data_IF_487687376380
#
_entry.id   IF_487687376380
#
_cell.length_a   1.000
_cell.length_b   1.000
_cell.length_c   1.000
_cell.angle_alpha   90.00
_cell.angle_beta   90.00
_cell.angle_gamma   90.00
#
_symmetry.space_group_name_H-M   'P 1'
#
loop_
_entity.id
_entity.type
_entity.pdbx_description
1 polymer ?
#
# COMPACT_ATOMS: atom_id res chain seq x y z
N UNK A 1 13.00 -3.77 -5.35
CA UNK A 1 13.47 -4.67 -4.32
C UNK A 1 12.48 -5.46 -4.58
N UNK A 2 11.73 -6.51 -6.13
CA UNK A 2 11.47 -7.66 -5.15
C UNK A 2 12.55 -8.93 -5.82
N UNK A 3 13.32 -8.37 -6.85
CA UNK A 3 14.04 -9.23 -7.83
C UNK A 3 13.08 -9.76 -8.76
N UNK A 4 12.16 -9.46 -8.97
CA UNK A 4 11.14 -9.97 -9.84
C UNK A 4 9.86 -10.78 -9.33
N UNK A 5 9.81 -10.91 -7.91
CA UNK A 5 8.73 -10.99 -7.41
C UNK A 5 7.61 -10.59 -7.73
N UNK A 6 6.87 -10.61 -8.38
CA UNK A 6 5.28 -10.18 -8.55
C UNK A 6 4.38 -10.85 -7.44
N UNK A 7 4.61 -11.47 -6.78
CA UNK A 7 3.91 -11.74 -5.49
C UNK A 7 4.12 -11.13 -4.29
N UNK A 8 4.69 -9.81 -4.82
CA UNK A 8 4.62 -8.72 -3.46
C UNK A 8 4.61 -7.59 -3.95
N UNK A 9 4.25 -6.56 -2.89
CA UNK A 9 3.77 -5.68 -3.72
C UNK A 9 4.21 -4.62 -2.46
N UNK A 10 5.23 -3.62 -2.80
CA UNK A 10 5.48 -2.18 -1.21
C UNK A 10 4.83 -1.59 -1.95
N UNK A 11 3.94 -0.50 -0.38
CA UNK A 11 2.76 0.25 -0.72
C UNK A 11 3.42 1.60 0.19
N UNK A 12 3.66 2.35 -0.47
CA UNK A 12 4.07 3.70 0.32
C UNK A 12 2.66 4.61 0.59
N UNK A 13 2.01 4.28 1.65
CA UNK A 13 1.01 5.20 2.20
C UNK A 13 0.46 6.60 2.16
N UNK A 14 1.92 7.48 1.87
CA UNK A 14 1.98 8.30 1.79
C UNK A 14 1.11 9.38 0.96
N UNK A 15 0.43 10.65 1.14
CA UNK A 15 0.63 11.00 0.24
C UNK A 15 1.58 11.61 -0.84
N UNK A 16 1.28 11.73 -2.39
CA UNK A 16 2.45 12.41 -3.38
C UNK A 16 3.07 13.09 -2.90
N UNK A 17 3.20 14.47 -2.06
CA UNK A 17 3.72 15.21 -1.47
C UNK A 17 5.06 14.83 -0.96
N UNK A 18 5.03 13.64 0.11
CA UNK A 18 5.70 13.30 0.68
C UNK A 18 6.76 11.95 -0.07
N UNK A 19 5.89 11.79 -1.06
CA UNK A 19 6.32 10.98 -2.04
C UNK A 19 7.35 11.35 -3.11
N UNK A 20 6.72 12.34 -3.39
CA UNK A 20 7.92 13.47 -4.51
C UNK A 20 9.49 13.39 -3.55
N UNK A 21 9.58 13.74 -2.36
CA UNK A 21 10.85 13.96 -1.27
C UNK A 21 11.73 12.68 -1.46
N UNK A 22 11.34 11.37 -1.78
CA UNK A 22 11.91 10.31 -2.17
C UNK A 22 11.14 9.34 -1.17
N UNK A 23 11.35 8.06 -1.57
CA UNK A 23 10.61 6.84 -1.36
C UNK A 23 11.22 5.32 -1.40
N UNK A 24 11.03 4.15 -0.66
CA UNK A 24 11.49 3.08 -1.02
C UNK A 24 11.53 2.43 -2.28
N UNK A 25 12.42 2.05 -2.91
CA UNK A 25 12.84 1.79 -4.35
C UNK A 25 11.85 0.66 -5.01
N UNK A 26 11.61 0.84 -5.53
CA UNK A 26 10.08 0.08 -6.72
C UNK A 26 8.81 0.03 -5.55
N UNK A 27 8.67 0.76 -4.31
CA UNK A 27 7.21 0.92 -4.11
C UNK A 27 6.83 1.95 -4.90
N UNK A 28 5.01 1.19 -4.41
CA UNK A 28 3.76 1.36 -5.44
C UNK A 28 3.26 2.82 -4.79
N UNK A 29 2.91 3.95 -4.77
CA UNK A 29 2.43 5.03 -4.21
C UNK A 29 0.92 4.80 -4.21
N UNK A 30 0.41 4.09 -2.85
CA UNK A 30 -1.10 4.18 -2.45
C UNK A 30 -1.41 4.99 -1.88
N UNK A 31 -2.06 6.37 -1.79
CA UNK A 31 -2.56 7.07 -0.71
C UNK A 31 -3.44 6.59 -0.09
N UNK A 32 -3.06 7.29 1.48
CA UNK A 32 -4.23 6.41 2.61
C UNK A 32 -5.74 7.23 2.07
N UNK A 33 -5.79 8.51 1.55
CA UNK A 33 -7.11 8.60 1.30
C UNK A 33 -8.25 7.76 -0.01
N UNK A 34 -6.94 7.40 -1.08
CA UNK A 34 -7.54 6.78 -1.64
C UNK A 34 -7.82 5.09 -1.93
N UNK A 35 -8.01 4.70 -0.44
CA UNK A 35 -8.13 3.52 0.51
C UNK A 35 -9.14 3.81 0.92
N UNK A 36 -9.92 4.83 1.45
CA UNK A 36 -10.99 5.34 2.46
C UNK A 36 -11.52 6.66 1.70
N UNK A 37 -12.79 5.74 2.03
CA UNK A 37 -14.45 6.27 1.85
C UNK A 37 -14.82 7.46 2.63
N UNK A 38 -14.19 7.18 3.44
CA UNK A 38 -14.49 8.53 4.69
C UNK A 38 -13.30 9.84 4.57
N UNK A 39 -12.67 9.60 3.18
CA UNK A 39 -11.90 10.75 2.79
C UNK A 39 -11.78 10.80 1.10
N UNK A 40 -13.39 10.61 0.77
CA UNK A 40 -14.16 10.74 -0.62
C UNK A 40 -13.27 9.57 -1.19
N UNK A 41 -12.56 8.08 -1.15
CA UNK A 41 -12.34 7.46 -1.98
C UNK A 41 -13.86 6.96 -2.81
N UNK A 42 -14.00 6.88 -3.84
CA UNK A 42 -15.09 5.71 -4.27
C UNK A 42 -14.83 4.51 -4.21
N UNK A 43 -16.21 3.75 -4.30
CA UNK A 43 -16.04 2.25 -4.58
C UNK A 43 -15.48 2.19 -6.01
N UNK A 44 -15.64 2.55 -7.52
CA UNK A 44 -14.68 2.15 -8.31
C UNK A 44 -13.39 2.58 -8.12
N UNK A 45 -12.96 3.62 -7.38
CA UNK A 45 -11.30 3.86 -7.37
C UNK A 45 -10.71 2.76 -6.67
N UNK A 46 -11.73 2.62 -5.75
CA UNK A 46 -10.73 1.36 -4.75
C UNK A 46 -11.25 0.01 -5.31
N UNK A 47 -11.90 -0.24 -6.09
CA UNK A 47 -11.97 -1.50 -6.60
C UNK A 47 -10.73 -1.47 -8.15
N UNK A 48 -10.30 -0.51 -8.56
CA UNK A 48 -9.50 0.03 -9.60
C UNK A 48 -7.83 -0.36 -9.22
N UNK A 49 -7.72 0.09 -7.81
CA UNK A 49 -6.45 0.27 -7.24
C UNK A 49 -6.44 -1.95 -6.53
N UNK A 50 -7.67 -2.44 -6.09
CA UNK A 50 -7.55 -3.47 -5.85
C UNK A 50 -7.19 -4.78 -6.73
N UNK A 51 -7.49 -4.17 -7.69
CA UNK A 51 -7.34 -4.45 -9.21
C UNK A 51 -5.65 -4.31 -9.73
N UNK A 52 -5.09 -3.18 -9.83
CA UNK A 52 -3.96 -3.16 -10.33
C UNK A 52 -3.09 -2.92 -9.77
N UNK A 53 -3.07 -2.65 -8.26
CA UNK A 53 -1.80 -2.91 -7.34
C UNK A 53 -1.93 -3.84 -6.41
N UNK A 54 -3.05 -4.64 -6.41
CA UNK A 54 -2.91 -5.95 -5.40
C UNK A 54 -3.39 -7.02 -6.11
N UNK A 55 -3.66 -6.76 -7.70
CA UNK A 55 -3.96 -8.28 -8.10
C UNK A 55 -5.09 -8.85 -7.61
N UNK A 56 -6.29 -7.79 -6.96
CA UNK A 56 -7.38 -8.77 -6.23
C UNK A 56 -8.35 -8.71 -8.26
N UNK A 57 -8.88 -10.09 -8.44
CA UNK A 57 -9.78 -10.06 -9.47
C UNK A 57 -11.26 -9.85 -9.01
N UNK A 58 -12.38 -9.01 -9.98
CA UNK A 58 -13.71 -9.20 -9.51
C UNK A 58 -14.67 -9.70 -10.24
N UNK A 59 -15.63 -10.68 -9.67
CA UNK A 59 -16.29 -11.32 -10.92
C UNK A 59 -17.68 -11.06 -9.55
N UNK A 60 -19.31 -11.41 -10.51
CA UNK A 60 -20.23 -10.82 -10.23
C UNK A 60 -20.15 -9.78 -9.39
N UNK A 61 -19.58 -9.07 -9.53
CA UNK A 61 -19.88 -7.60 -8.08
C UNK A 61 -18.82 -7.86 -6.58
N UNK A 62 -17.99 -9.36 -6.88
CA UNK A 62 -17.14 -9.81 -5.53
C UNK A 62 -15.85 -10.14 -5.84
N UNK A 63 -14.84 -9.55 -4.73
CA UNK A 63 -13.86 -9.42 -4.99
C UNK A 63 -12.92 -11.32 -4.63
N UNK A 64 -12.22 -11.16 -5.24
CA UNK A 64 -11.59 -12.57 -5.44
C UNK A 64 -10.00 -12.28 -4.87
N UNK A 65 -9.44 -12.49 -3.55
CA UNK A 65 -8.18 -12.42 -3.03
C UNK A 65 -7.25 -13.69 -3.37
N UNK A 66 -8.01 -14.62 -4.09
CA UNK A 66 -7.41 -16.16 -4.37
C UNK A 66 -5.61 -15.49 -4.81
N UNK A 67 -5.27 -14.63 -6.26
CA UNK A 67 -4.07 -14.24 -6.48
C UNK A 67 -3.97 -12.93 -5.67
N UNK A 68 -4.41 -12.69 -4.66
CA UNK A 68 -3.92 -11.22 -4.13
C UNK A 68 -2.49 -11.21 -3.68
N UNK A 69 -1.49 -10.10 -4.21
CA UNK A 69 -0.12 -9.87 -3.55
C UNK A 69 -0.16 -10.08 -2.38
N UNK A 70 1.40 -10.12 -1.94
CA UNK A 70 1.81 -9.91 -0.43
C UNK A 70 1.77 -8.25 -0.29
N UNK A 71 0.62 -7.41 0.51
CA UNK A 71 1.23 -6.53 0.82
C UNK A 71 2.04 -5.83 1.84
N UNK A 72 3.22 -5.37 1.79
CA UNK A 72 4.29 -4.60 2.64
C UNK A 72 3.96 -2.75 2.75
N UNK A 73 3.22 -2.49 3.59
CA UNK A 73 2.90 -1.20 3.18
C UNK A 73 4.10 -0.59 4.30
N UNK A 74 3.78 0.86 4.43
CA UNK A 74 4.63 1.94 5.23
C UNK A 74 4.22 3.01 5.23
N UNK A 75 5.09 4.21 6.02
CA UNK A 75 4.48 5.75 5.96
C UNK A 75 5.82 6.50 6.50
N UNK A 76 5.99 7.43 6.93
CA UNK A 76 6.78 8.21 7.11
C UNK A 76 7.65 7.96 8.43
N UNK A 77 7.10 7.07 9.38
CA UNK A 77 7.54 6.79 10.72
C UNK A 77 6.64 5.36 11.57
N UNK A 78 6.69 5.22 12.68
CA UNK A 78 6.46 4.75 13.35
C UNK A 78 5.08 4.88 14.16
N UNK A 79 5.33 7.08 14.18
CA UNK A 79 4.12 7.81 14.87
C UNK A 79 2.74 8.11 13.27
N UNK A 80 3.30 7.29 12.02
CA UNK A 80 2.16 8.18 11.19
C UNK A 80 1.27 7.33 11.07
N UNK A 81 -0.03 7.62 10.81
CA UNK A 81 -1.36 6.80 10.97
C UNK A 81 -1.63 6.26 9.73
N UNK A 82 -1.35 6.68 8.45
CA UNK A 82 -1.58 6.56 7.08
C UNK A 82 -1.61 5.00 6.93
N UNK A 83 -0.41 4.27 7.01
CA UNK A 83 -0.75 2.74 6.97
C UNK A 83 -1.24 2.08 7.56
N UNK A 84 -1.62 2.79 8.80
CA UNK A 84 -2.79 2.17 9.70
C UNK A 84 -4.00 2.12 9.11
N UNK A 85 -4.44 3.17 8.74
CA UNK A 85 -5.22 3.73 7.89
C UNK A 85 -5.69 2.26 6.60
N UNK A 86 -4.66 2.55 5.96
CA UNK A 86 -4.60 1.14 4.62
C UNK A 86 -4.66 0.19 5.18
N UNK A 87 -4.31 -0.26 6.30
CA UNK A 87 -4.15 -1.31 6.66
C UNK A 87 -5.59 -2.10 6.81
N UNK A 88 -6.41 -0.88 7.41
CA UNK A 88 -7.80 -1.05 8.18
C UNK A 88 -9.00 -1.19 7.33
N UNK A 89 -8.35 -0.04 6.40
CA UNK A 89 -9.57 -0.32 4.79
C UNK A 89 -9.26 -1.55 4.10
N UNK A 90 -8.31 -2.05 3.93
CA UNK A 90 -7.65 -3.48 3.14
C UNK A 90 -8.60 -4.76 3.85
N UNK A 91 -8.84 -4.70 5.08
CA UNK A 91 -8.65 -5.59 6.10
C UNK A 91 -10.84 -5.33 6.23
N UNK A 92 -10.96 -4.33 5.89
CA UNK A 92 -12.87 -4.24 5.84
C UNK A 92 -13.04 -4.18 4.36
N UNK A 93 -12.17 -4.51 3.53
CA UNK A 93 -12.78 -4.90 1.85
C UNK A 93 -13.00 -6.46 1.77
N UNK A 94 -12.09 -7.07 2.90
CA UNK A 94 -11.71 -8.76 2.74
C UNK A 94 -10.31 -9.02 2.26
N UNK A 95 -9.67 -8.40 2.21
CA UNK A 95 -7.95 -8.53 1.70
C UNK A 95 -7.78 -9.23 3.50
N UNK A 96 -6.60 -10.52 2.82
CA UNK A 96 -6.27 -11.41 3.80
C UNK A 96 -5.31 -10.84 4.68
N UNK A 97 -5.61 -11.29 5.77
CA UNK A 97 -5.33 -10.43 7.00
C UNK A 97 -3.04 -11.08 6.83
N UNK A 98 -3.45 -12.42 6.38
CA UNK A 98 -2.50 -12.90 6.62
C UNK A 98 -0.92 -12.27 5.49
N UNK A 99 -1.13 -11.72 4.32
CA UNK A 99 -1.12 -11.37 3.21
C UNK A 99 -0.74 -9.97 3.22
N UNK A 100 -0.92 -9.17 4.83
CA UNK A 100 -0.38 -8.19 4.73
C UNK A 100 0.66 -7.75 6.17
N UNK A 101 1.47 -7.13 5.53
CA UNK A 101 3.06 -7.23 6.35
C UNK A 101 2.96 -4.85 6.88
N UNK A 102 3.52 -4.85 7.71
CA UNK A 102 3.76 -3.56 7.89
C UNK A 102 4.87 -3.02 8.21
N UNK A 103 5.63 -2.70 7.48
CA UNK A 103 7.04 -1.66 8.28
C UNK A 103 6.79 -0.65 8.78
N UNK A 104 6.78 -1.05 10.46
CA UNK A 104 6.51 0.10 10.96
C UNK A 104 7.36 1.19 11.24
N UNK A 105 8.33 1.20 10.63
CA UNK A 105 9.57 2.09 11.10
C UNK A 105 9.61 3.07 9.57
N UNK A 106 9.05 3.06 8.92
CA UNK A 106 8.88 4.20 7.78
C UNK A 106 9.90 4.17 7.14
N UNK A 107 9.92 5.71 6.36
CA UNK A 107 11.03 6.41 5.99
C UNK A 107 12.30 6.73 6.85
N UNK A 108 11.56 7.22 8.00
CA UNK A 108 12.11 7.79 8.91
C UNK A 108 13.42 7.05 9.38
N UNK A 109 13.09 5.73 9.34
CA UNK A 109 13.86 4.16 9.52
C UNK A 109 14.84 3.69 8.72
N UNK A 110 13.95 3.83 7.65
CA UNK A 110 14.51 3.47 5.97
C UNK A 110 15.69 4.33 5.51
N UNK A 111 15.87 5.77 5.80
CA UNK A 111 16.39 6.76 6.19
C UNK A 111 17.87 6.87 6.75
N UNK A 112 17.33 6.63 8.46
CA UNK A 112 18.38 6.64 9.58
C UNK A 112 19.23 5.41 9.43
N UNK A 113 18.99 4.24 8.52
CA UNK A 113 19.83 3.11 8.29
C UNK A 113 20.63 3.71 7.19
N UNK A 114 20.38 4.17 6.15
CA UNK A 114 21.55 5.09 5.35
C UNK A 114 21.04 3.79 3.83
N UNK A 115 19.14 3.74 3.76
CA UNK A 115 19.25 2.94 2.75
C UNK A 115 18.95 3.88 1.72
N UNK A 116 18.97 3.58 0.45
CA UNK A 116 18.76 4.33 -1.12
C UNK A 116 17.57 4.16 -0.55
N UNK A 117 16.95 5.42 -1.59
CA UNK A 117 15.77 6.01 -1.96
C UNK A 117 15.92 6.45 -3.48
N UNK A 118 14.32 6.45 -3.61
CA UNK A 118 14.30 6.71 -5.17
C UNK A 118 13.23 7.86 -5.17
N UNK A 119 13.22 8.93 -6.21
CA UNK A 119 12.32 9.51 -6.68
C UNK A 119 10.54 9.00 -7.25
N UNK A 120 9.76 9.09 -7.38
CA UNK A 120 8.95 8.60 -9.05
C UNK A 120 8.84 9.71 -9.97
#
# INVERSE_FOLDING_TARGET
>A
MSDGDDSIVVVDSRTPDWVAKGTIPSAINVPWTKLNPAKGATPIEIAEILQDVFNVSESEGLFDFTNAKTAVLFCNGMWCGQSPNNIKNLLKVGYPAHKIKWYRGGMQDWEILGLSTAKP
#
